data_IF_706438821208
#
_entry.id   IF_706438821208
#
_cell.length_a   1.000
_cell.length_b   1.000
_cell.length_c   1.000
_cell.angle_alpha   90.00
_cell.angle_beta   90.00
_cell.angle_gamma   90.00
#
_symmetry.space_group_name_H-M   'P 1'
#
loop_
_entity.id
_entity.type
_entity.pdbx_description
1 polymer ?
#
# COMPACT_ATOMS: atom_id res chain seq x y z
N UNK A 1 -33.40 -32.34 -7.55
CA UNK A 1 -33.07 -30.73 -7.72
C UNK A 1 -32.69 -30.25 -6.59
N UNK A 2 -31.40 -30.18 -7.49
CA UNK A 2 -30.20 -29.24 -6.69
C UNK A 2 -30.42 -27.98 -6.38
N UNK A 3 -30.70 -27.25 -5.39
CA UNK A 3 -30.61 -26.15 -5.25
C UNK A 3 -29.54 -25.54 -5.46
N UNK A 4 -29.13 -24.41 -6.35
CA UNK A 4 -28.58 -23.82 -7.01
C UNK A 4 -28.56 -22.61 -5.60
N UNK A 5 -27.98 -22.34 -4.93
CA UNK A 5 -28.01 -21.69 -3.82
C UNK A 5 -26.60 -20.35 -4.22
N UNK A 6 -27.02 -20.11 -5.05
CA UNK A 6 -26.31 -18.78 -5.74
C UNK A 6 -26.47 -17.73 -4.83
N UNK A 7 -25.19 -16.78 -4.68
CA UNK A 7 -25.11 -15.45 -4.09
C UNK A 7 -24.87 -14.96 -5.13
N UNK A 8 -25.32 -13.68 -5.36
CA UNK A 8 -24.78 -12.87 -6.45
C UNK A 8 -24.50 -11.48 -5.43
N UNK A 9 -23.08 -11.51 -6.39
CA UNK A 9 -22.73 -9.66 -5.86
C UNK A 9 -22.84 -9.01 -7.50
N UNK A 10 -23.49 -8.10 -7.33
CA UNK A 10 -23.50 -6.97 -8.22
C UNK A 10 -21.69 -5.42 -8.74
N UNK A 11 -21.51 -6.08 -7.25
CA UNK A 11 -20.71 -4.63 -7.41
C UNK A 11 -18.79 -5.39 -6.92
N UNK A 12 -18.81 -6.46 -7.10
CA UNK A 12 -17.45 -7.18 -7.11
C UNK A 12 -17.03 -7.82 -8.64
N UNK A 13 -16.09 -7.83 -8.08
CA UNK A 13 -15.46 -7.82 -9.72
C UNK A 13 -14.54 -9.54 -9.32
N UNK A 14 -15.23 -10.68 -10.87
CA UNK A 14 -14.58 -11.88 -10.66
C UNK A 14 -13.73 -12.44 -9.85
N UNK A 15 -12.28 -11.19 -10.65
CA UNK A 15 -10.77 -11.63 -10.17
C UNK A 15 -10.68 -11.41 -8.57
N UNK A 16 -11.85 -10.24 -8.44
CA UNK A 16 -11.30 -9.89 -6.52
C UNK A 16 -11.85 -10.89 -5.91
N UNK A 17 -12.97 -11.42 -6.10
CA UNK A 17 -13.83 -12.43 -5.47
C UNK A 17 -12.87 -13.63 -5.12
N UNK A 18 -12.20 -14.02 -6.47
CA UNK A 18 -11.33 -15.41 -6.49
C UNK A 18 -10.25 -15.42 -5.59
N UNK A 19 -9.87 -14.18 -5.27
CA UNK A 19 -8.82 -13.45 -4.03
C UNK A 19 -9.14 -13.41 -2.64
N UNK A 20 -10.51 -13.29 -2.70
CA UNK A 20 -11.44 -13.55 -1.73
C UNK A 20 -11.48 -15.03 -1.02
N UNK A 21 -11.72 -15.89 -2.33
CA UNK A 21 -12.36 -16.94 -1.80
C UNK A 21 -10.12 -18.19 -1.76
N UNK A 22 -9.61 -17.56 -2.60
CA UNK A 22 -8.28 -18.33 -2.14
C UNK A 22 -7.74 -17.63 -0.97
N UNK A 23 -7.60 -16.69 -0.65
CA UNK A 23 -7.69 -16.48 1.15
C UNK A 23 -8.48 -17.09 2.15
N UNK A 24 -9.67 -16.91 1.99
CA UNK A 24 -10.03 -17.93 3.10
C UNK A 24 -10.33 -19.54 2.72
N UNK A 25 -10.01 -19.93 1.62
CA UNK A 25 -9.18 -21.50 2.04
C UNK A 25 -7.86 -21.77 2.16
N UNK A 26 -7.12 -21.07 1.67
CA UNK A 26 -5.07 -21.49 1.77
C UNK A 26 -4.53 -20.13 2.82
N UNK A 27 -5.84 -19.32 3.16
CA UNK A 27 -4.96 -17.79 4.22
C UNK A 27 -4.03 -17.20 3.54
N UNK A 28 -3.87 -17.21 1.78
CA UNK A 28 -3.19 -16.55 0.91
C UNK A 28 -4.23 -16.08 0.01
N UNK A 29 -3.46 -15.39 -0.66
CA UNK A 29 -3.62 -14.81 -2.66
C UNK A 29 -2.47 -14.85 -2.68
N UNK A 30 -2.55 -15.02 -4.58
CA UNK A 30 -1.28 -14.77 -4.96
C UNK A 30 -2.25 -13.79 -6.44
N UNK A 31 -1.35 -12.65 -6.22
CA UNK A 31 -1.62 -11.37 -7.70
C UNK A 31 -0.77 -11.80 -8.69
N UNK A 32 -1.94 -12.04 -9.95
CA UNK A 32 -1.13 -11.86 -11.57
C UNK A 32 -0.02 -11.09 -11.57
N UNK A 33 1.04 -11.58 -11.93
CA UNK A 33 2.29 -10.48 -12.58
C UNK A 33 3.35 -10.48 -11.80
N UNK A 34 4.46 -9.48 -11.76
CA UNK A 34 5.13 -9.43 -10.50
C UNK A 34 6.84 -9.74 -10.94
N UNK A 35 8.09 -9.43 -10.21
CA UNK A 35 8.53 -9.63 -10.50
C UNK A 35 9.38 -10.54 -8.68
N UNK A 36 10.17 -11.32 -9.21
CA UNK A 36 11.00 -11.88 -7.92
C UNK A 36 11.87 -10.59 -6.78
N UNK A 37 11.32 -10.74 -5.77
CA UNK A 37 11.95 -9.71 -5.26
C UNK A 37 13.38 -10.29 -4.83
N UNK A 38 14.86 -9.61 -5.29
CA UNK A 38 15.42 -10.79 -5.26
C UNK A 38 16.27 -11.35 -3.68
N UNK A 39 16.28 -12.27 -3.26
CA UNK A 39 17.33 -12.66 -2.43
C UNK A 39 18.87 -12.33 -2.04
N UNK A 40 19.17 -10.63 -2.34
CA UNK A 40 20.27 -10.18 -1.32
C UNK A 40 19.90 -10.21 -0.57
N UNK A 41 21.20 -9.70 -0.09
CA UNK A 41 21.46 -10.07 1.68
C UNK A 41 21.21 -8.81 2.44
N UNK A 42 20.36 -7.65 1.63
CA UNK A 42 20.53 -6.16 1.82
C UNK A 42 19.04 -5.83 0.76
N UNK A 43 18.52 -4.74 1.57
CA UNK A 43 17.54 -3.70 0.74
C UNK A 43 18.13 -2.63 0.48
N UNK A 44 18.05 -2.22 -0.46
CA UNK A 44 18.45 -1.27 -1.50
C UNK A 44 16.86 -0.45 -1.51
N UNK A 45 15.91 -0.81 -1.68
CA UNK A 45 14.17 -0.01 -2.64
C UNK A 45 14.29 0.96 -1.23
N UNK A 46 13.94 0.93 0.02
CA UNK A 46 14.04 1.65 0.81
C UNK A 46 14.74 3.30 0.90
N UNK A 47 15.49 3.21 0.51
CA UNK A 47 17.20 4.01 0.45
C UNK A 47 17.29 4.85 -0.76
N UNK A 48 16.69 6.02 -0.80
CA UNK A 48 17.05 7.23 -1.46
C UNK A 48 18.41 7.97 -0.71
N UNK A 49 18.26 7.67 0.85
CA UNK A 49 19.42 7.92 1.69
C UNK A 49 20.99 7.58 1.40
N UNK A 50 20.36 6.03 0.82
CA UNK A 50 21.91 5.30 0.40
C UNK A 50 22.27 5.78 -1.01
N UNK A 51 21.27 6.48 -1.80
CA UNK A 51 21.59 6.82 -3.43
C UNK A 51 22.27 7.84 -3.09
N UNK A 52 22.48 8.86 -2.58
CA UNK A 52 23.42 9.82 -2.29
C UNK A 52 23.79 9.73 -0.74
N UNK A 53 24.55 8.50 -0.39
CA UNK A 53 25.44 8.08 0.90
C UNK A 53 26.54 8.07 -0.19
N UNK A 54 28.12 7.61 0.44
CA UNK A 54 29.29 7.65 -0.27
C UNK A 54 29.30 6.06 -0.54
N UNK A 55 29.69 5.36 -1.64
CA UNK A 55 29.85 4.46 -2.38
C UNK A 55 30.38 2.92 -0.84
N UNK A 56 30.78 3.45 -0.44
CA UNK A 56 31.78 2.39 0.86
C UNK A 56 31.10 3.04 2.04
N UNK A 57 29.52 2.60 2.15
CA UNK A 57 29.15 3.04 3.55
C UNK A 57 29.02 1.33 4.18
N UNK A 58 29.52 1.40 5.60
CA UNK A 58 30.14 0.02 6.30
C UNK A 58 28.77 -0.85 6.45
N UNK A 59 28.62 -2.18 6.29
CA UNK A 59 27.64 -3.05 6.39
C UNK A 59 26.96 -3.33 7.75
N UNK A 60 26.84 -2.52 8.26
CA UNK A 60 26.30 -2.21 9.74
C UNK A 60 24.25 -1.46 9.43
N UNK A 61 24.38 -1.10 8.33
CA UNK A 61 23.18 -0.66 8.30
C UNK A 61 22.65 -1.22 6.94
N UNK A 62 23.06 -2.39 6.88
CA UNK A 62 22.72 -3.29 5.64
C UNK A 62 21.63 -4.43 6.24
N UNK A 63 20.76 -4.19 6.14
CA UNK A 63 18.95 -5.21 6.42
C UNK A 63 18.72 -6.22 5.52
N UNK A 64 18.24 -7.40 6.16
CA UNK A 64 17.47 -8.00 4.92
C UNK A 64 16.28 -7.16 4.73
N UNK A 65 15.88 -7.17 3.41
CA UNK A 65 14.76 -6.64 3.11
C UNK A 65 13.53 -7.43 3.54
N UNK A 66 12.79 -6.87 3.61
CA UNK A 66 11.32 -7.56 4.18
C UNK A 66 10.60 -8.78 3.15
N UNK A 67 10.72 -8.22 2.10
CA UNK A 67 10.25 -8.14 0.81
C UNK A 67 11.38 -9.29 0.03
N UNK A 68 12.12 -9.65 0.80
CA UNK A 68 12.75 -11.29 -0.13
C UNK A 68 12.09 -12.40 -0.20
N UNK A 69 12.05 -12.28 -1.51
CA UNK A 69 11.91 -13.86 -2.24
C UNK A 69 10.03 -13.50 -2.12
N UNK A 70 9.53 -12.40 -1.97
CA UNK A 70 8.30 -12.39 -2.45
C UNK A 70 8.19 -11.48 -3.88
N UNK A 71 6.87 -11.77 -4.75
CA UNK A 71 6.53 -11.58 -6.16
C UNK A 71 5.80 -10.50 -6.34
N UNK A 72 6.47 -9.66 -6.54
CA UNK A 72 5.61 -8.46 -6.45
C UNK A 72 6.03 -6.94 -7.51
N UNK A 73 4.42 -6.23 -8.07
CA UNK A 73 4.34 -5.79 -8.92
C UNK A 73 4.10 -4.28 -8.42
N UNK A 74 4.21 -2.93 -9.14
CA UNK A 74 3.47 -1.81 -8.42
C UNK A 74 1.79 -1.92 -8.63
N UNK A 75 1.63 -2.79 -9.79
CA UNK A 75 -0.19 -3.32 -10.12
C UNK A 75 -0.86 -3.94 -8.85
N UNK A 76 0.17 -4.22 -7.96
CA UNK A 76 -0.16 -5.24 -6.82
C UNK A 76 -1.19 -4.03 -5.66
N UNK A 77 -0.61 -3.13 -5.80
CA UNK A 77 -0.57 -1.68 -4.80
C UNK A 77 -2.54 -1.85 -5.23
N UNK A 78 -3.30 -1.82 -6.13
CA UNK A 78 -4.50 -1.35 -6.08
C UNK A 78 -5.34 -2.40 -6.21
N UNK A 79 -4.94 -3.61 -6.54
CA UNK A 79 -5.52 -5.03 -5.91
C UNK A 79 -5.51 -5.31 -4.34
N UNK A 80 -4.73 -4.94 -3.72
CA UNK A 80 -4.27 -4.70 -1.99
C UNK A 80 -5.34 -4.04 -1.58
N UNK A 81 -5.50 -2.89 -2.14
CA UNK A 81 -7.03 -1.74 -1.59
C UNK A 81 -8.03 -2.19 -1.81
N UNK A 82 -8.59 -2.42 -3.70
CA UNK A 82 -9.43 -3.27 -3.56
C UNK A 82 -9.94 -4.59 -2.95
N UNK A 83 -9.36 -5.40 -2.68
CA UNK A 83 -9.42 -6.72 -2.06
C UNK A 83 -9.49 -5.81 -0.57
N UNK A 84 -8.79 -5.28 0.16
CA UNK A 84 -8.80 -4.84 1.46
C UNK A 84 -10.30 -4.11 1.74
N UNK A 85 -11.04 -3.32 0.74
CA UNK A 85 -12.15 -3.07 1.20
C UNK A 85 -13.40 -4.08 0.96
N UNK A 86 -13.16 -5.32 0.19
CA UNK A 86 -14.29 -6.38 -0.13
C UNK A 86 -14.16 -7.09 1.10
N UNK A 87 -12.80 -6.91 2.08
CA UNK A 87 -12.45 -7.61 3.27
C UNK A 87 -13.17 -7.24 4.15
N UNK A 88 -13.57 -5.82 4.46
CA UNK A 88 -14.05 -4.81 4.91
C UNK A 88 -15.72 -5.19 5.05
N UNK A 89 -16.12 -4.83 3.77
CA UNK A 89 -17.28 -5.24 3.48
C UNK A 89 -17.77 -7.15 4.27
N UNK A 90 -16.76 -8.26 4.14
CA UNK A 90 -17.23 -9.08 4.51
C UNK A 90 -17.13 -9.65 6.23
N UNK A 91 -16.58 -8.63 6.80
CA UNK A 91 -15.76 -8.51 8.07
C UNK A 91 -14.64 -9.40 8.09
N UNK A 92 -14.03 -9.43 6.94
CA UNK A 92 -12.55 -10.27 7.38
C UNK A 92 -11.47 -9.66 7.40
N UNK A 93 -11.19 -9.57 9.27
CA UNK A 93 -10.13 -8.95 10.02
C UNK A 93 -8.73 -9.11 9.07
N UNK A 94 -8.75 -10.72 9.47
CA UNK A 94 -6.95 -11.26 9.01
C UNK A 94 -6.91 -10.92 7.26
N UNK A 95 -7.93 -10.60 6.36
CA UNK A 95 -8.06 -10.41 5.33
C UNK A 95 -7.38 -8.71 5.03
N UNK A 96 -7.88 -8.21 5.74
CA UNK A 96 -7.64 -6.63 5.96
C UNK A 96 -5.99 -6.80 6.38
N UNK A 97 -5.51 -6.76 7.32
CA UNK A 97 -3.94 -7.25 7.63
C UNK A 97 -2.97 -8.12 6.61
N UNK A 98 -3.73 -8.98 6.02
CA UNK A 98 -2.79 -9.37 4.81
C UNK A 98 -2.61 -8.12 3.84
N UNK A 99 -4.14 -7.75 3.44
CA UNK A 99 -3.62 -6.73 2.16
C UNK A 99 -3.28 -5.99 2.48
N UNK A 100 -3.04 -5.31 3.94
CA UNK A 100 -2.43 -4.08 4.79
C UNK A 100 -0.83 -4.31 4.26
N UNK A 101 -0.30 -5.84 5.11
CA UNK A 101 1.33 -5.91 4.47
C UNK A 101 1.41 -6.00 3.38
N UNK A 102 0.59 -6.79 2.46
CA UNK A 102 0.83 -6.81 0.99
C UNK A 102 1.09 -5.12 0.17
N UNK A 103 0.15 -3.74 0.51
CA UNK A 103 0.41 -2.72 0.03
C UNK A 103 1.63 -2.32 0.78
N UNK A 104 1.74 -2.41 2.64
CA UNK A 104 3.60 -2.25 2.49
C UNK A 104 4.14 -3.01 2.23
N UNK A 105 4.48 -4.19 1.48
CA UNK A 105 5.59 -4.64 0.47
C UNK A 105 5.45 -4.21 -0.62
N UNK A 106 4.34 -3.45 -0.96
CA UNK A 106 4.41 -3.03 -2.72
C UNK A 106 5.18 -1.40 -2.49
N UNK A 107 4.98 -0.63 -1.88
CA UNK A 107 5.48 0.74 -1.60
C UNK A 107 6.47 0.61 -0.85
N UNK A 108 7.35 -0.48 0.19
CA UNK A 108 8.49 -0.50 -0.10
C UNK A 108 9.46 -0.66 -0.74
N UNK A 109 8.96 -1.54 -2.02
CA UNK A 109 9.75 -1.83 -2.98
C UNK A 109 9.35 -0.48 -4.57
N UNK A 110 8.62 -0.38 -4.42
CA UNK A 110 7.91 0.57 -5.93
C UNK A 110 7.57 2.20 -5.58
N UNK A 111 8.13 2.87 -4.18
CA UNK A 111 7.39 3.85 -4.01
C UNK A 111 7.76 5.06 -4.87
N UNK A 112 8.96 4.81 -5.36
CA UNK A 112 9.42 5.81 -6.62
C UNK A 112 9.15 4.87 -7.98
N UNK A 113 8.34 4.36 -8.42
CA UNK A 113 8.13 3.42 -9.58
C UNK A 113 7.21 4.20 -10.55
N UNK A 114 6.63 5.04 -12.08
CA UNK A 114 6.30 5.75 -12.17
C UNK A 114 5.09 4.46 -12.26
N UNK A 115 4.82 2.90 -12.83
CA UNK A 115 3.71 2.33 -12.80
C UNK A 115 3.07 1.91 -11.35
N UNK A 116 3.43 2.97 -10.27
CA UNK A 116 2.83 2.49 -9.19
C UNK A 116 1.20 3.58 -8.92
N UNK A 117 1.03 4.22 -9.74
CA UNK A 117 0.12 5.22 -9.59
C UNK A 117 -0.38 5.37 -8.49
N UNK A 118 0.20 6.14 -7.81
CA UNK A 118 -0.20 6.47 -6.82
C UNK A 118 -1.19 7.22 -5.87
N UNK A 119 -1.40 8.65 -6.94
CA UNK A 119 -2.48 9.39 -7.00
C UNK A 119 -4.16 8.51 -6.93
N UNK A 120 -4.04 7.74 -8.02
CA UNK A 120 -5.42 6.94 -8.04
C UNK A 120 -5.52 6.10 -6.81
N UNK A 121 -4.01 5.25 -6.56
CA UNK A 121 -4.26 4.25 -5.31
C UNK A 121 -4.79 5.19 -3.74
N UNK A 122 -4.36 6.79 -3.91
CA UNK A 122 -4.80 7.72 -2.41
C UNK A 122 -5.86 7.69 -2.70
N UNK A 123 -6.76 7.87 -3.86
CA UNK A 123 -7.83 8.63 -4.28
C UNK A 123 -8.96 7.03 -4.06
N UNK A 124 -8.90 6.07 -4.30
CA UNK A 124 -9.18 5.04 -4.14
C UNK A 124 -9.42 4.20 -2.92
N UNK A 125 -8.15 4.37 -2.19
CA UNK A 125 -8.27 4.48 -0.86
C UNK A 125 -8.83 5.04 -0.03
N UNK A 126 -8.86 6.50 -0.21
CA UNK A 126 -9.85 7.26 0.82
C UNK A 126 -11.47 7.12 0.47
N UNK A 127 -11.59 6.99 -0.70
CA UNK A 127 -12.97 6.76 -0.94
C UNK A 127 -13.93 5.69 -0.49
N UNK A 128 -12.79 4.76 -0.80
CA UNK A 128 -13.67 3.31 -0.60
C UNK A 128 -13.61 2.54 0.96
N UNK A 129 -12.99 3.06 1.82
CA UNK A 129 -12.77 2.75 3.37
C UNK A 129 -13.82 3.54 3.83
N UNK A 130 -14.51 3.39 5.05
CA UNK A 130 -14.97 4.42 6.24
C UNK A 130 -14.40 4.97 6.46
N UNK A 131 -14.77 6.27 6.88
CA UNK A 131 -13.81 6.69 7.90
C UNK A 131 -13.29 6.55 9.37
N UNK A 132 -14.05 5.54 10.39
CA UNK A 132 -13.18 4.41 11.05
C UNK A 132 -12.23 3.92 10.92
N UNK A 133 -11.78 3.03 9.88
CA UNK A 133 -10.79 2.36 9.05
C UNK A 133 -9.60 3.38 8.69
N UNK A 134 -8.99 3.57 9.37
CA UNK A 134 -7.31 3.99 9.22
C UNK A 134 -6.55 3.14 8.48
N UNK A 135 -6.57 1.60 8.39
CA UNK A 135 -5.67 0.79 7.86
C UNK A 135 -4.88 0.42 6.58
N UNK A 136 -5.38 0.98 5.68
CA UNK A 136 -4.46 1.05 4.58
C UNK A 136 -4.36 2.44 4.51
N UNK A 137 -5.20 3.44 4.83
CA UNK A 137 -4.92 5.03 4.86
C UNK A 137 -3.65 5.51 5.48
N UNK A 138 -3.09 4.82 6.78
CA UNK A 138 -2.36 4.95 7.27
C UNK A 138 -1.57 4.97 6.61
N UNK A 139 -0.97 3.64 6.46
CA UNK A 139 0.27 3.10 5.32
C UNK A 139 0.79 3.90 4.27
N UNK A 140 -0.48 4.41 3.56
CA UNK A 140 0.25 5.45 2.46
C UNK A 140 0.27 6.30 2.95
N UNK A 141 -0.34 7.01 3.75
CA UNK A 141 0.16 7.85 4.56
C UNK A 141 1.29 8.10 5.58
N UNK A 142 1.91 7.08 5.78
CA UNK A 142 3.29 7.07 6.46
C UNK A 142 4.26 6.90 4.98
N UNK A 143 4.08 6.30 4.21
CA UNK A 143 4.86 6.44 2.84
C UNK A 143 4.83 7.56 2.48
N UNK A 144 4.21 8.68 2.40
CA UNK A 144 4.40 9.84 2.17
C UNK A 144 4.59 10.92 2.89
N UNK A 145 5.13 10.40 4.55
CA UNK A 145 6.00 10.93 5.70
C UNK A 145 7.72 10.14 5.15
N UNK A 146 7.39 8.96 4.74
CA UNK A 146 9.09 8.72 4.59
C UNK A 146 9.56 8.78 3.71
N UNK A 147 8.69 9.52 2.02
CA UNK A 147 8.95 10.02 1.66
C UNK A 147 8.51 11.38 0.99
N UNK A 148 8.79 12.00 1.04
CA UNK A 148 8.56 13.72 0.90
C UNK A 148 8.52 14.26 -0.58
N UNK A 149 9.74 13.75 -1.50
CA UNK A 149 10.16 13.71 -2.28
C UNK A 149 8.60 13.30 -3.56
N UNK A 150 7.81 12.73 -3.18
CA UNK A 150 6.71 12.21 -3.51
C UNK A 150 5.68 13.46 -3.87
N UNK A 151 5.21 14.15 -3.07
CA UNK A 151 4.46 15.81 -2.98
C UNK A 151 4.96 16.71 -2.83
N UNK A 152 6.47 17.16 -2.44
CA UNK A 152 6.85 18.00 -2.98
C UNK A 152 7.20 18.74 -4.02
N UNK A 153 7.28 17.30 -5.17
CA UNK A 153 7.62 18.12 -6.67
C UNK A 153 6.28 18.29 -7.29
N UNK A 154 6.29 18.90 -8.18
CA UNK A 154 5.20 19.26 -8.62
C UNK A 154 5.02 18.04 -9.76
N UNK A 155 3.42 17.27 -9.71
CA UNK A 155 2.67 16.02 -9.76
C UNK A 155 1.54 15.60 -9.35
N UNK A 156 0.85 14.52 -9.83
CA UNK A 156 -0.16 14.17 -9.39
C UNK A 156 -0.56 14.23 -8.03
N UNK A 157 0.42 13.45 -7.26
CA UNK A 157 -0.12 12.88 -5.74
C UNK A 157 0.14 14.40 -5.38
N UNK A 158 1.24 15.63 -5.43
CA UNK A 158 0.67 17.27 -4.95
C UNK A 158 -0.91 17.50 -5.24
N UNK A 159 -1.15 17.82 -6.45
CA UNK A 159 -2.66 17.94 -6.72
C UNK A 159 -3.61 17.31 -6.00
N UNK A 160 -3.32 15.67 -5.78
CA UNK A 160 -4.04 14.94 -4.80
C UNK A 160 -4.21 15.48 -3.38
N UNK A 161 -3.21 15.76 -2.98
CA UNK A 161 -2.59 16.38 -1.44
C UNK A 161 -3.34 17.94 -1.54
N UNK A 162 -3.71 19.16 -2.48
CA UNK A 162 -4.02 20.13 -2.43
C UNK A 162 -5.66 20.39 -2.51
N UNK A 163 -6.21 19.41 -3.04
CA UNK A 163 -7.57 18.96 -2.92
C UNK A 163 -7.93 17.94 -1.98
N UNK A 164 -6.95 17.46 -1.40
CA UNK A 164 -6.90 16.74 0.29
C UNK A 164 -6.50 17.56 1.39
N UNK A 165 -6.34 18.43 1.82
CA UNK A 165 -5.90 19.27 2.86
C UNK A 165 -6.13 18.60 4.37
N UNK A 166 -7.08 18.10 4.72
CA UNK A 166 -6.80 16.79 5.85
C UNK A 166 -5.58 15.84 5.99
N UNK A 167 -5.62 15.42 4.52
CA UNK A 167 -4.68 14.63 4.37
C UNK A 167 -3.30 15.57 4.36
N UNK A 168 -3.16 16.41 4.10
CA UNK A 168 -1.79 17.30 3.53
C UNK A 168 -1.19 17.31 5.02
N UNK A 169 -2.39 18.11 6.06
CA UNK A 169 -2.17 18.30 7.15
C UNK A 169 -1.43 16.80 8.45
N UNK A 170 -2.07 15.74 7.39
CA UNK A 170 -1.59 14.53 8.27
C UNK A 170 -0.06 13.94 7.79
N UNK A 171 -0.08 14.72 6.72
CA UNK A 171 1.75 14.31 6.06
C UNK A 171 2.61 15.05 6.21
N UNK A 172 2.51 16.15 6.58
CA UNK A 172 3.34 17.63 6.81
C UNK A 172 2.48 18.67 7.92
N UNK A 173 2.31 17.87 9.09
CA UNK A 173 1.98 18.81 10.00
C UNK A 173 2.44 20.71 10.58
N UNK A 174 2.35 21.48 10.03
CA UNK A 174 2.67 22.41 10.04
C UNK A 174 3.66 22.51 11.70
N UNK A 175 4.86 22.97 11.69
CA UNK A 175 5.61 22.97 12.85
C UNK A 175 4.61 23.24 14.10
N UNK A 176 4.14 24.95 14.02
CA UNK A 176 3.37 25.46 14.89
C UNK A 176 1.90 25.03 15.20
N UNK A 177 1.13 23.83 14.59
CA UNK A 177 0.73 23.02 15.08
C UNK A 177 0.82 22.04 16.16
N UNK A 178 2.44 21.28 16.37
CA UNK A 178 2.93 20.81 17.55
C UNK A 178 2.85 21.52 18.62
N UNK A 179 2.83 22.30 18.56
CA UNK A 179 3.07 23.28 20.08
C UNK A 179 1.68 23.54 20.74
N UNK A 180 0.43 22.81 20.58
CA UNK A 180 -1.04 23.11 21.48
C UNK A 180 -1.23 21.58 21.91
N UNK A 181 -0.26 20.93 22.71
CA UNK A 181 -1.19 20.27 23.64
C UNK A 181 -0.69 20.41 25.55
N UNK A 182 -1.45 20.87 26.23
CA UNK A 182 -1.20 21.03 27.19
C UNK A 182 -1.09 19.78 28.40
#
# INVERSE_FOLDING_TARGET
MVYEKAIHFDDIDMYLMKHILDFMYSSHYTLRGGKDVPTTGYCDHTTAALRRGPINSSGIFKRKCPCSGKILSPSHLMSHIRIYTIADYFGMSDLKTYCRQGTQDVLHVYWDDEELDLADALEEAFISTPEGDCGIRSVLVDTLKEHPGLWVNEGDVQDWLDDNPKVREKVDPDPDTLVLKP
#
